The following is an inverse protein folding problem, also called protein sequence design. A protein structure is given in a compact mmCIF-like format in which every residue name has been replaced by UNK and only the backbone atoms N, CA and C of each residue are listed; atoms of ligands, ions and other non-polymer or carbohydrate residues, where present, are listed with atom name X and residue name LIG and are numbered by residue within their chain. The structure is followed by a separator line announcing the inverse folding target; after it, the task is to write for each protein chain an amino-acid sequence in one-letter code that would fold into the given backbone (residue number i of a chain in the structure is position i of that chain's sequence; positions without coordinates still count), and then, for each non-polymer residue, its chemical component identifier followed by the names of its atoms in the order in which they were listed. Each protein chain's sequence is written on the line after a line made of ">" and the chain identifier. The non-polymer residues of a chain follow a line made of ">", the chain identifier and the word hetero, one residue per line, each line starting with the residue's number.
data_IF_402581645649
#
_entry.id   IF_402581645649
#
_cell.length_a   1.000
_cell.length_b   1.000
_cell.length_c   1.000
_cell.angle_alpha   90.00
_cell.angle_beta   90.00
_cell.angle_gamma   90.00
#
_symmetry.space_group_name_H-M   'P 1'
#
loop_
_entity.id
_entity.type
_entity.pdbx_description
1 polymer ?
#
# COMPACT_ATOMS: atom_id res chain seq x y z
N UNK A 1 42.61 -22.97 -7.49
CA UNK A 1 41.52 -22.44 -8.99
C UNK A 1 40.46 -21.38 -8.16
N UNK A 2 40.38 -20.24 -8.91
CA UNK A 2 39.45 -19.38 -8.10
C UNK A 2 37.92 -19.70 -8.02
N UNK A 3 37.32 -19.62 -7.37
CA UNK A 3 35.70 -19.53 -7.01
C UNK A 3 35.30 -18.10 -7.88
N UNK A 4 34.81 -19.19 -9.15
CA UNK A 4 33.89 -18.08 -10.08
C UNK A 4 32.66 -17.48 -9.38
N UNK A 5 31.76 -16.07 -9.06
CA UNK A 5 31.07 -15.85 -8.71
C UNK A 5 30.01 -16.42 -9.47
N UNK A 6 28.77 -16.90 -9.04
CA UNK A 6 27.69 -17.77 -9.26
C UNK A 6 26.64 -16.01 -9.86
N UNK A 7 26.24 -16.71 -11.15
CA UNK A 7 25.25 -15.14 -12.71
C UNK A 7 24.20 -14.76 -11.17
N UNK A 8 24.30 -13.87 -10.57
CA UNK A 8 23.29 -13.08 -9.87
C UNK A 8 21.85 -13.20 -10.97
N UNK A 9 20.84 -14.02 -9.83
CA UNK A 9 19.36 -13.77 -10.32
C UNK A 9 18.71 -12.72 -10.93
N UNK A 10 18.96 -12.37 -11.91
CA UNK A 10 18.36 -11.10 -12.92
C UNK A 10 16.70 -11.28 -12.24
N UNK A 11 16.65 -10.80 -11.30
CA UNK A 11 15.12 -9.73 -10.97
C UNK A 11 14.48 -9.41 -11.95
N UNK A 12 13.30 -10.02 -12.97
CA UNK A 12 12.40 -10.06 -13.76
C UNK A 12 11.91 -8.70 -12.98
N UNK A 13 12.19 -7.59 -13.91
CA UNK A 13 11.13 -6.72 -13.26
C UNK A 13 9.70 -6.74 -14.28
N UNK A 14 8.49 -7.14 -13.65
CA UNK A 14 7.27 -7.61 -13.72
C UNK A 14 6.68 -6.23 -14.05
N UNK A 15 7.08 -6.04 -15.46
CA UNK A 15 5.95 -4.32 -15.74
C UNK A 15 4.51 -4.96 -15.84
N UNK A 16 4.00 -3.85 -15.26
CA UNK A 16 2.15 -4.15 -15.46
C UNK A 16 2.09 -4.10 -16.92
N UNK A 17 0.67 -4.71 -17.27
CA UNK A 17 0.14 -4.26 -18.38
C UNK A 17 -0.34 -2.93 -19.03
N UNK A 18 -0.61 -2.19 -18.36
CA UNK A 18 -0.58 -0.51 -18.31
C UNK A 18 0.35 -0.17 -19.14
N UNK A 19 1.56 0.01 -18.57
CA UNK A 19 2.90 0.48 -18.48
C UNK A 19 3.18 0.98 -20.35
N UNK A 20 2.81 0.45 -20.74
CA UNK A 20 2.44 1.08 -22.28
C UNK A 20 1.97 2.28 -22.95
N UNK A 21 0.43 2.22 -21.65
CA UNK A 21 -0.75 2.88 -21.69
C UNK A 21 0.07 4.35 -21.15
N UNK A 22 0.76 4.07 -20.18
CA UNK A 22 1.61 4.98 -19.21
C UNK A 22 2.37 5.98 -20.19
N UNK A 23 2.89 5.19 -20.84
CA UNK A 23 4.13 5.78 -21.74
C UNK A 23 3.29 6.83 -22.83
N UNK A 24 2.23 6.42 -23.50
CA UNK A 24 1.42 7.23 -24.27
C UNK A 24 1.02 8.26 -23.77
N UNK A 25 0.80 8.34 -22.60
CA UNK A 25 0.15 9.32 -21.54
C UNK A 25 1.07 10.37 -21.48
N UNK A 26 1.81 9.72 -21.11
CA UNK A 26 3.57 10.69 -20.78
C UNK A 26 3.75 11.71 -21.98
N UNK A 27 4.14 10.69 -23.00
CA UNK A 27 4.23 11.25 -24.17
C UNK A 27 3.93 12.71 -24.31
N UNK A 28 2.36 12.42 -24.55
CA UNK A 28 1.36 13.47 -24.96
C UNK A 28 1.08 14.54 -24.21
N UNK A 29 0.82 14.01 -22.63
CA UNK A 29 0.89 15.37 -21.38
C UNK A 29 1.89 15.98 -20.89
N UNK A 30 2.72 15.05 -21.17
CA UNK A 30 4.07 15.19 -20.44
C UNK A 30 4.31 14.68 -18.61
N UNK A 31 5.16 14.92 -18.27
CA UNK A 31 5.52 14.28 -16.95
C UNK A 31 3.74 14.93 -16.11
N UNK A 32 3.18 14.47 -14.88
CA UNK A 32 2.53 14.52 -14.33
C UNK A 32 2.68 16.10 -13.85
N UNK A 33 2.18 16.95 -13.43
CA UNK A 33 2.45 18.27 -12.98
C UNK A 33 2.21 18.06 -11.18
N UNK A 34 3.43 17.84 -10.72
CA UNK A 34 2.97 17.20 -9.35
C UNK A 34 3.84 18.48 -8.64
N UNK A 35 3.18 19.56 -8.04
CA UNK A 35 3.36 20.24 -7.00
C UNK A 35 4.11 20.47 -5.70
N UNK A 36 5.43 19.89 -5.94
CA UNK A 36 6.05 19.49 -4.84
C UNK A 36 5.97 17.70 -4.79
N UNK A 37 7.30 17.13 -5.82
CA UNK A 37 7.55 15.59 -6.08
C UNK A 37 7.43 15.52 -4.59
N UNK A 38 8.25 16.16 -4.12
CA UNK A 38 8.91 15.54 -2.36
C UNK A 38 7.76 15.63 -1.43
N UNK A 39 6.78 16.57 -1.64
CA UNK A 39 5.76 16.39 -0.83
C UNK A 39 4.86 15.17 -0.29
N UNK A 40 4.56 14.66 0.24
CA UNK A 40 3.68 13.64 0.72
C UNK A 40 2.26 13.82 0.54
N UNK A 41 1.19 12.88 0.00
CA UNK A 41 -0.17 13.13 -0.12
C UNK A 41 -0.76 13.02 1.16
N UNK A 42 -1.65 14.01 1.27
CA UNK A 42 -2.11 14.54 2.23
C UNK A 42 -3.78 13.99 2.54
N UNK A 43 -4.12 13.29 2.59
CA UNK A 43 -5.38 12.70 2.59
C UNK A 43 -5.95 14.18 3.54
N UNK A 44 -7.03 14.66 3.05
CA UNK A 44 -7.71 15.50 4.51
C UNK A 44 -9.05 14.60 4.85
N UNK A 45 -9.21 14.22 5.96
CA UNK A 45 -10.61 13.71 6.20
C UNK A 45 -11.43 14.32 6.47
N UNK A 46 -13.38 13.85 5.99
CA UNK A 46 -13.99 15.00 6.79
C UNK A 46 -14.51 14.18 7.98
N UNK A 47 -15.64 14.39 8.70
CA UNK A 47 -16.25 13.76 9.54
C UNK A 47 -16.39 12.59 10.06
N UNK A 48 -17.03 11.86 8.66
CA UNK A 48 -17.49 10.85 8.95
C UNK A 48 -16.13 10.15 8.48
N UNK A 49 -15.23 10.18 7.72
CA UNK A 49 -13.68 9.24 7.57
C UNK A 49 -13.07 9.05 9.11
N UNK A 50 -13.29 10.54 9.99
CA UNK A 50 -12.58 10.56 11.15
C UNK A 50 -13.59 9.77 12.00
N UNK A 51 -14.54 9.87 12.54
CA UNK A 51 -15.31 8.78 13.14
C UNK A 51 -15.51 7.04 12.46
N UNK A 52 -15.20 7.25 11.21
CA UNK A 52 -15.10 5.99 10.94
C UNK A 52 -13.70 4.76 11.28
N UNK A 53 -12.70 6.07 11.17
CA UNK A 53 -11.36 5.35 11.78
C UNK A 53 -11.42 5.60 13.34
N UNK A 54 -11.66 6.26 14.03
CA UNK A 54 -12.39 6.13 15.50
C UNK A 54 -12.87 4.93 15.71
N UNK A 55 -13.92 4.53 15.06
CA UNK A 55 -14.65 3.38 15.76
C UNK A 55 -13.67 1.94 15.08
N UNK A 56 -12.48 2.15 13.80
CA UNK A 56 -12.29 0.61 13.87
C UNK A 56 -10.82 0.68 14.07
N UNK A 57 -9.91 2.24 15.15
CA UNK A 57 -9.44 2.17 15.98
C UNK A 57 -9.64 0.85 16.97
N UNK A 58 -10.99 0.15 17.16
CA UNK A 58 -11.45 -0.46 18.51
C UNK A 58 -11.43 -1.68 18.12
N UNK A 59 -10.98 -2.13 16.73
CA UNK A 59 -11.42 -3.13 16.16
C UNK A 59 -10.04 -4.05 16.35
N UNK A 60 -9.86 -5.52 16.61
CA UNK A 60 -8.43 -6.29 16.64
C UNK A 60 -8.83 -7.73 15.68
N UNK A 61 -7.72 -7.90 14.79
CA UNK A 61 -7.62 -8.88 13.85
C UNK A 61 -6.98 -10.46 14.45
N UNK A 62 -7.91 -11.28 14.70
CA UNK A 62 -7.85 -12.31 15.47
C UNK A 62 -7.41 -13.19 14.03
N UNK A 63 -6.92 -14.43 14.48
CA UNK A 63 -6.90 -15.66 13.28
C UNK A 63 -6.92 -17.17 14.31
N UNK A 64 -7.80 -17.87 13.92
CA UNK A 64 -8.00 -19.31 14.46
C UNK A 64 -7.04 -20.31 14.10
N UNK A 65 -7.27 -21.19 14.35
CA UNK A 65 -5.98 -22.86 13.94
C UNK A 65 -6.21 -22.80 12.70
N UNK A 66 -7.04 -22.77 12.25
CA UNK A 66 -7.71 -23.24 10.63
C UNK A 66 -7.31 -21.99 9.84
N UNK A 67 -6.70 -20.81 10.03
CA UNK A 67 -6.27 -20.04 9.48
C UNK A 67 -6.96 -18.62 9.31
N UNK A 68 -8.28 -18.69 9.84
CA UNK A 68 -9.52 -18.04 9.22
C UNK A 68 -9.69 -16.89 9.93
N UNK A 69 -9.48 -15.35 9.55
CA UNK A 69 -8.96 -13.79 9.55
C UNK A 69 -10.59 -13.66 10.21
N UNK A 70 -10.37 -12.81 11.81
CA UNK A 70 -11.70 -12.40 11.97
C UNK A 70 -11.75 -10.87 12.61
N UNK A 71 -12.41 -9.97 12.66
CA UNK A 71 -12.38 -8.85 13.40
C UNK A 71 -13.36 -9.11 14.61
N UNK A 72 -12.50 -8.48 15.83
CA UNK A 72 -12.73 -8.66 17.29
C UNK A 72 -12.77 -7.07 17.69
N UNK A 73 -14.22 -6.67 18.83
CA UNK A 73 -13.87 -5.09 19.17
C UNK A 73 -13.46 -5.45 20.79
N UNK A 74 -12.37 -4.72 20.64
CA UNK A 74 -11.81 -4.92 21.76
C UNK A 74 -12.69 -4.34 23.41
N UNK A 75 -12.89 -5.05 24.09
CA UNK A 75 -13.43 -5.00 25.01
C UNK A 75 -12.72 -3.68 26.12
N UNK A 76 -14.28 -2.99 26.21
CA UNK A 76 -13.79 -1.48 26.83
C UNK A 76 -14.10 -2.01 28.28
N UNK A 77 -12.72 -1.25 28.83
CA UNK A 77 -12.74 -1.48 30.12
C UNK A 77 -13.50 -0.59 31.38
N UNK A 78 -15.00 -0.89 31.57
CA UNK A 78 -15.73 -0.05 31.82
C UNK A 78 -15.61 -0.68 32.96
N UNK A 79 -15.09 -0.26 34.19
CA UNK A 79 -14.73 -0.46 35.61
C UNK A 79 -15.82 0.62 36.27
#
# INVERSE_FOLDING_TARGET
>A
MENLPEPEKRRRVRRPPYSRLDSFVRLFLGPADRTGSETPVVHRHDAAEDLSEKQLAGIEMMEDSEGHHYAVRRPTDET
#
